data_IF_976436665829
#
_entry.id   IF_976436665829
#
_cell.length_a   1.000
_cell.length_b   1.000
_cell.length_c   1.000
_cell.angle_alpha   90.00
_cell.angle_beta   90.00
_cell.angle_gamma   90.00
#
_symmetry.space_group_name_H-M   'P 1'
#
loop_
_entity.id
_entity.type
_entity.pdbx_description
1 polymer ?
#
# COMPACT_ATOMS: atom_id res chain seq x y z
N UNK A 1 -14.69 -17.91 -3.57
CA UNK A 1 -13.34 -17.16 -3.52
C UNK A 1 -13.09 -15.91 -3.79
N UNK A 2 -13.06 -15.46 -5.00
CA UNK A 2 -12.60 -14.11 -5.69
C UNK A 2 -13.64 -13.29 -5.92
N UNK A 3 -14.65 -13.50 -5.78
CA UNK A 3 -16.16 -12.40 -5.81
C UNK A 3 -15.86 -11.68 -4.67
N UNK A 4 -15.44 -11.54 -3.10
CA UNK A 4 -15.77 -11.15 -2.23
C UNK A 4 -14.24 -10.35 -2.14
N UNK A 5 -13.75 -10.63 -2.79
CA UNK A 5 -12.40 -9.67 -2.62
C UNK A 5 -12.52 -8.77 -3.74
N UNK A 6 -13.16 -9.07 -5.21
CA UNK A 6 -12.88 -8.19 -6.03
C UNK A 6 -13.98 -7.28 -5.30
N UNK A 7 -15.09 -7.25 -5.13
CA UNK A 7 -16.29 -6.51 -4.51
C UNK A 7 -15.67 -5.29 -3.46
N UNK A 8 -14.78 -6.17 -2.31
CA UNK A 8 -14.27 -4.85 -1.39
C UNK A 8 -13.14 -4.03 -2.58
N UNK A 9 -12.46 -4.53 -3.67
CA UNK A 9 -11.34 -3.78 -4.40
C UNK A 9 -12.10 -3.11 -4.94
N UNK A 10 -13.30 -3.07 -5.26
CA UNK A 10 -13.94 -2.32 -5.84
C UNK A 10 -14.73 -0.88 -5.66
N UNK A 11 -14.86 -1.27 -3.99
CA UNK A 11 -15.01 -0.17 -3.22
C UNK A 11 -13.90 1.04 -2.95
N UNK A 12 -12.76 0.65 -3.23
CA UNK A 12 -11.67 1.57 -2.57
C UNK A 12 -10.96 1.76 -4.18
N UNK A 13 -10.75 1.07 -5.29
CA UNK A 13 -9.98 1.76 -6.60
C UNK A 13 -10.47 2.53 -7.47
N UNK A 14 -9.45 3.66 -7.88
CA UNK A 14 -9.89 4.91 -8.16
C UNK A 14 -9.52 4.59 -9.23
N UNK A 15 -8.57 3.92 -10.05
CA UNK A 15 -8.28 3.32 -11.17
C UNK A 15 -8.78 1.89 -11.50
N UNK A 16 -8.80 2.23 -12.88
CA UNK A 16 -9.20 0.68 -13.98
C UNK A 16 -8.83 -0.42 -12.82
N UNK A 17 -10.10 -1.39 -13.05
CA UNK A 17 -9.26 -2.84 -11.84
C UNK A 17 -9.35 -3.97 -13.26
N UNK A 18 -8.09 -4.64 -12.65
CA UNK A 18 -7.80 -5.56 -13.96
C UNK A 18 -8.04 -7.21 -13.63
N UNK A 19 -8.68 -7.70 -13.93
CA UNK A 19 -8.85 -9.53 -13.16
C UNK A 19 -8.54 -10.53 -14.07
N UNK A 20 -7.73 -11.15 -13.83
CA UNK A 20 -7.09 -12.30 -14.17
C UNK A 20 -6.82 -13.52 -13.65
N UNK A 21 -7.90 -14.40 -13.25
CA UNK A 21 -7.58 -15.80 -12.78
C UNK A 21 -7.06 -16.91 -13.22
N UNK A 22 -6.42 -17.62 -12.78
CA UNK A 22 -6.00 -18.99 -12.90
C UNK A 22 -7.93 -19.79 -13.19
N UNK A 23 -7.54 -20.82 -14.14
CA UNK A 23 -8.83 -21.51 -14.03
C UNK A 23 -9.04 -23.01 -13.41
N UNK A 24 -9.27 -21.92 -11.76
CA UNK A 24 -9.29 -22.93 -10.75
C UNK A 24 -8.16 -23.13 -9.71
N UNK A 25 -8.11 -24.12 -8.61
CA UNK A 25 -7.14 -24.04 -8.00
C UNK A 25 -5.84 -25.00 -8.57
N UNK A 26 -4.68 -24.83 -8.64
CA UNK A 26 -4.03 -26.02 -8.93
C UNK A 26 -3.84 -27.26 -8.10
N UNK A 27 -4.21 -28.11 -8.69
CA UNK A 27 -4.58 -29.70 -8.10
C UNK A 27 -2.98 -30.77 -9.04
N UNK A 28 -3.16 -31.60 -8.30
CA UNK A 28 -2.28 -32.57 -8.13
C UNK A 28 -2.54 -34.34 -8.95
N UNK A 29 -2.05 -34.39 -10.50
CA UNK A 29 -2.35 -36.01 -10.17
C UNK A 29 -0.99 -36.46 -11.80
N UNK A 30 -1.08 -37.53 -10.87
CA UNK A 30 0.19 -38.27 -11.12
C UNK A 30 1.79 -37.45 -11.71
N UNK A 31 1.66 -36.65 -10.50
CA UNK A 31 3.13 -35.88 -10.24
C UNK A 31 2.67 -34.48 -11.40
N UNK A 32 1.91 -34.24 -11.95
CA UNK A 32 1.21 -33.20 -13.04
C UNK A 32 0.75 -32.11 -12.59
N UNK A 33 0.94 -30.88 -12.53
CA UNK A 33 -0.27 -30.08 -12.31
C UNK A 33 -1.41 -29.90 -13.67
N UNK A 34 -2.70 -29.45 -12.99
CA UNK A 34 -4.07 -29.50 -13.48
C UNK A 34 -4.94 -28.35 -13.13
N UNK A 35 -5.79 -27.97 -14.22
CA UNK A 35 -6.47 -27.01 -13.50
C UNK A 35 -7.85 -27.49 -14.32
N UNK A 36 -8.65 -27.35 -13.25
CA UNK A 36 -10.04 -28.15 -13.08
C UNK A 36 -11.39 -27.33 -13.63
N UNK A 37 -11.11 -26.21 -13.91
CA UNK A 37 -12.65 -24.86 -14.04
C UNK A 37 -12.38 -25.11 -15.64
N UNK A 38 -13.66 -25.53 -16.53
CA UNK A 38 -13.52 -25.91 -17.59
C UNK A 38 -14.22 -24.37 -18.59
N UNK A 39 -14.00 -24.13 -19.92
CA UNK A 39 -14.37 -23.03 -20.75
C UNK A 39 -15.04 -22.29 -20.43
N UNK A 40 -16.11 -23.30 -20.46
CA UNK A 40 -17.88 -22.47 -20.84
C UNK A 40 -17.80 -22.00 -18.89
N UNK A 41 -17.65 -22.76 -17.68
CA UNK A 41 -17.40 -22.35 -16.30
C UNK A 41 -16.61 -21.28 -16.63
N UNK A 42 -15.26 -21.11 -16.92
CA UNK A 42 -14.83 -20.04 -17.13
C UNK A 42 -15.18 -18.53 -17.78
N UNK A 43 -15.99 -18.98 -19.06
CA UNK A 43 -16.53 -17.69 -19.35
C UNK A 43 -17.26 -17.13 -18.51
N UNK A 44 -18.29 -17.74 -17.87
CA UNK A 44 -19.78 -17.49 -16.61
C UNK A 44 -19.06 -16.72 -15.50
N UNK A 45 -17.73 -16.87 -15.20
CA UNK A 45 -17.42 -16.46 -14.04
C UNK A 45 -16.67 -14.86 -14.71
N UNK A 46 -16.17 -15.06 -15.99
CA UNK A 46 -15.44 -13.90 -16.17
C UNK A 46 -16.52 -12.86 -16.95
N UNK A 47 -17.93 -12.99 -16.95
CA UNK A 47 -19.26 -12.13 -17.41
C UNK A 47 -20.00 -11.57 -15.89
N UNK A 48 -19.41 -12.42 -15.05
CA UNK A 48 -19.92 -12.10 -13.33
C UNK A 48 -18.88 -10.97 -12.83
N UNK A 49 -17.37 -11.24 -13.36
CA UNK A 49 -16.76 -10.31 -12.84
C UNK A 49 -17.14 -9.01 -13.29
N UNK A 50 -17.20 -9.29 -15.11
CA UNK A 50 -17.29 -8.11 -15.79
C UNK A 50 -18.53 -6.86 -14.87
N UNK A 51 -19.99 -7.68 -15.00
CA UNK A 51 -20.58 -7.30 -14.93
C UNK A 51 -20.37 -6.64 -13.51
N UNK A 52 -19.63 -6.87 -12.29
CA UNK A 52 -19.47 -6.04 -10.96
C UNK A 52 -18.68 -5.24 -11.18
N UNK A 53 -18.12 -4.59 -12.29
CA UNK A 53 -17.27 -3.61 -12.56
C UNK A 53 -15.91 -3.99 -12.76
N UNK A 54 -14.93 -4.71 -12.91
CA UNK A 54 -13.85 -5.19 -13.28
C UNK A 54 -14.27 -4.29 -14.77
N UNK A 55 -12.84 -3.94 -15.07
CA UNK A 55 -12.68 -3.42 -16.31
C UNK A 55 -11.36 -3.80 -17.34
N UNK A 56 -10.94 -4.76 -17.08
CA UNK A 56 -9.83 -5.59 -18.01
C UNK A 56 -10.42 -6.74 -17.42
N UNK A 57 -10.39 -8.03 -17.97
CA UNK A 57 -10.25 -9.36 -17.91
C UNK A 57 -9.54 -10.18 -18.54
N UNK A 58 -9.11 -11.32 -18.03
CA UNK A 58 -8.02 -12.16 -18.73
C UNK A 58 -8.29 -13.78 -18.25
N UNK A 59 -6.83 -14.51 -18.89
CA UNK A 59 -6.68 -15.60 -17.46
C UNK A 59 -5.30 -15.48 -17.58
N UNK A 60 -5.13 -16.86 -16.22
CA UNK A 60 -3.68 -17.11 -15.56
C UNK A 60 -3.00 -18.38 -15.87
N UNK A 61 -2.88 -18.88 -14.98
CA UNK A 61 -2.24 -20.11 -14.95
C UNK A 61 -3.85 -21.45 -15.51
N UNK A 62 -3.43 -22.54 -16.04
CA UNK A 62 -4.47 -22.97 -16.48
C UNK A 62 -5.41 -23.05 -17.63
N UNK A 63 -5.39 -21.75 -18.09
CA UNK A 63 -6.37 -21.31 -18.89
C UNK A 63 -5.78 -21.31 -20.24
N UNK A 64 -6.67 -21.60 -21.26
CA UNK A 64 -6.11 -22.35 -22.91
C UNK A 64 -6.73 -21.26 -23.74
N UNK A 65 -6.51 -21.44 -25.18
CA UNK A 65 -7.18 -20.92 -25.94
C UNK A 65 -8.63 -20.80 -26.42
N UNK A 66 -9.43 -22.46 -25.53
CA UNK A 66 -10.81 -22.32 -25.55
C UNK A 66 -11.11 -21.58 -24.25
N UNK A 67 -10.84 -21.29 -23.20
CA UNK A 67 -11.26 -20.24 -21.77
C UNK A 67 -11.41 -19.23 -22.79
N UNK A 68 -10.31 -18.58 -23.34
CA UNK A 68 -10.05 -17.20 -23.43
C UNK A 68 -11.18 -17.07 -24.95
N UNK A 69 -11.61 -17.68 -25.43
CA UNK A 69 -13.01 -17.85 -26.38
C UNK A 69 -14.15 -18.08 -25.97
N UNK A 70 -14.32 -18.77 -24.80
CA UNK A 70 -15.52 -18.76 -24.15
C UNK A 70 -15.95 -17.25 -23.44
N UNK A 71 -14.84 -16.87 -22.26
CA UNK A 71 -14.66 -15.81 -22.03
C UNK A 71 -15.34 -14.11 -22.80
N UNK A 72 -14.35 -14.61 -24.34
CA UNK A 72 -14.93 -13.66 -24.81
C UNK A 72 -16.27 -13.35 -25.56
N UNK A 73 -17.09 -14.55 -26.09
CA UNK A 73 -18.16 -14.86 -26.28
C UNK A 73 -19.20 -14.73 -25.17
N UNK A 74 -18.86 -14.93 -23.92
CA UNK A 74 -19.80 -14.64 -22.91
C UNK A 74 -20.08 -13.06 -22.27
N UNK A 75 -18.81 -12.26 -23.02
CA UNK A 75 -18.94 -10.80 -22.50
C UNK A 75 -18.94 -9.95 -23.69
N UNK A 76 -19.22 -10.75 -24.69
CA UNK A 76 -19.33 -9.62 -26.28
C UNK A 76 -20.79 -8.64 -25.52
N UNK A 77 -21.92 -9.11 -25.16
CA UNK A 77 -23.02 -8.41 -24.78
C UNK A 77 -22.58 -6.94 -23.79
N UNK A 78 -20.92 -7.05 -23.23
CA UNK A 78 -21.05 -6.31 -22.17
C UNK A 78 -19.81 -5.96 -22.10
N UNK A 79 -19.54 -5.15 -22.98
CA UNK A 79 -18.37 -4.49 -23.68
C UNK A 79 -18.88 -2.98 -23.68
N UNK A 80 -19.85 -2.48 -23.63
CA UNK A 80 -19.85 -1.05 -23.57
C UNK A 80 -20.74 -0.50 -21.92
N UNK A 81 -20.72 -1.07 -20.93
CA UNK A 81 -20.76 -0.99 -19.81
C UNK A 81 -19.99 0.15 -19.44
N UNK A 82 -20.20 1.39 -19.58
CA UNK A 82 -19.74 2.97 -19.20
C UNK A 82 -20.12 3.07 -18.01
N UNK A 83 -21.78 2.88 -17.21
CA UNK A 83 -22.30 3.07 -16.00
C UNK A 83 -21.57 2.64 -15.37
N UNK A 84 -20.54 3.03 -14.60
CA UNK A 84 -20.10 2.72 -13.15
C UNK A 84 -20.84 3.31 -12.51
N UNK A 85 -21.66 2.50 -10.87
CA UNK A 85 -22.33 3.52 -9.91
C UNK A 85 -20.81 4.21 -9.12
N UNK A 86 -21.23 5.95 -9.21
CA UNK A 86 -20.40 6.44 -8.88
C UNK A 86 -19.74 5.84 -7.47
N UNK A 87 -18.65 6.17 -6.83
CA UNK A 87 -18.01 5.98 -5.92
C UNK A 87 -18.56 6.65 -4.75
N UNK A 88 -19.04 6.34 -3.83
CA UNK A 88 -19.09 7.17 -2.73
C UNK A 88 -17.71 7.23 -1.80
N UNK A 89 -16.66 8.36 -1.79
CA UNK A 89 -15.73 7.80 -0.58
C UNK A 89 -16.39 8.27 0.46
N UNK A 90 -16.44 7.70 1.39
CA UNK A 90 -16.46 7.51 2.90
C UNK A 90 -15.25 8.64 3.06
N UNK A 91 -15.92 9.40 3.73
CA UNK A 91 -14.34 10.35 4.76
C UNK A 91 -14.00 9.46 6.09
N UNK A 92 -13.23 8.27 5.21
CA UNK A 92 -11.82 7.22 5.83
C UNK A 92 -11.08 7.83 6.03
N UNK A 93 -9.93 8.46 7.60
CA UNK A 93 -8.36 8.77 6.93
C UNK A 93 -7.53 7.49 7.52
N UNK A 94 -6.73 7.00 6.40
CA UNK A 94 -6.23 5.07 6.53
C UNK A 94 -5.35 5.80 6.09
N UNK A 95 -4.10 4.75 6.86
CA UNK A 95 -2.56 5.15 6.26
C UNK A 95 -2.72 3.36 6.22
N UNK A 96 -1.51 2.98 5.18
CA UNK A 96 -1.42 1.90 4.68
C UNK A 96 0.18 1.19 4.75
N UNK A 97 0.85 0.34 4.68
CA UNK A 97 1.90 -0.30 4.50
C UNK A 97 1.62 -1.23 3.32
N UNK A 98 2.54 -2.16 2.94
CA UNK A 98 2.09 -3.19 1.71
C UNK A 98 1.73 -3.97 2.28
N UNK A 99 1.19 -4.51 3.91
CA UNK A 99 0.75 -5.57 4.60
C UNK A 99 -0.35 -5.21 5.21
N UNK A 100 -0.57 -4.29 5.76
CA UNK A 100 -1.76 -3.36 7.06
C UNK A 100 -2.07 -2.12 6.92
N UNK A 101 -3.55 -2.07 6.67
CA UNK A 101 -4.41 -0.75 6.87
C UNK A 101 -4.69 -0.60 7.99
N UNK A 102 -4.20 0.62 8.75
CA UNK A 102 -4.70 1.19 9.78
C UNK A 102 -5.64 2.37 9.54
N UNK A 103 -7.21 2.36 10.18
CA UNK A 103 -8.27 3.39 10.02
C UNK A 103 -7.78 4.28 11.13
N UNK A 104 -7.88 5.88 11.23
CA UNK A 104 -7.63 6.56 12.24
C UNK A 104 -8.88 7.31 12.36
N UNK A 105 -9.53 7.70 13.85
CA UNK A 105 -10.28 8.90 14.17
C UNK A 105 -11.37 7.65 15.00
N UNK A 106 -11.40 6.35 15.13
CA UNK A 106 -12.45 5.09 15.61
C UNK A 106 -11.95 5.36 17.05
N UNK A 107 -10.94 4.85 17.21
CA UNK A 107 -10.30 3.92 18.55
C UNK A 107 -8.98 4.95 18.73
N UNK A 108 -8.25 5.26 20.01
CA UNK A 108 -6.91 5.87 20.31
C UNK A 108 -5.90 4.70 19.36
N UNK A 109 -4.84 5.44 18.85
CA UNK A 109 -4.28 4.45 18.17
C UNK A 109 -2.64 5.12 18.94
N UNK A 110 -1.22 3.91 18.48
CA UNK A 110 -0.49 4.40 19.05
C UNK A 110 0.95 4.15 17.97
N UNK A 111 1.02 5.78 18.12
CA UNK A 111 2.64 5.44 16.59
C UNK A 111 3.63 5.45 17.72
N UNK A 112 4.20 4.43 17.59
CA UNK A 112 5.90 4.60 18.34
C UNK A 112 6.72 5.65 17.41
N UNK A 113 7.30 6.20 18.54
CA UNK A 113 8.65 6.90 18.67
C UNK A 113 9.62 7.24 18.64
N UNK A 114 10.27 5.65 19.22
CA UNK A 114 12.02 5.50 19.21
C UNK A 114 12.33 5.82 18.04
N UNK A 115 12.06 5.62 16.97
CA UNK A 115 13.18 5.74 15.54
C UNK A 115 12.90 7.29 15.46
N UNK A 116 13.65 8.07 16.63
CA UNK A 116 13.82 9.57 16.74
C UNK A 116 15.09 10.28 17.30
N UNK A 117 15.66 10.73 16.86
CA UNK A 117 16.78 10.74 17.37
C UNK A 117 16.85 11.74 18.50
N UNK A 118 15.56 12.80 18.42
CA UNK A 118 15.27 13.49 19.28
C UNK A 118 15.01 13.54 20.76
N UNK A 119 16.30 13.75 21.81
CA UNK A 119 16.57 13.21 23.35
C UNK A 119 17.06 12.08 23.20
N UNK A 120 17.36 11.28 22.09
CA UNK A 120 18.28 9.69 22.22
C UNK A 120 19.44 9.78 22.11
N UNK A 121 20.34 9.40 22.82
CA UNK A 121 21.67 9.17 22.72
C UNK A 121 22.48 8.46 22.06
N UNK A 122 21.82 7.08 22.73
CA UNK A 122 22.16 5.61 21.85
C UNK A 122 21.69 5.82 20.29
N UNK A 123 20.32 6.59 20.28
CA UNK A 123 20.07 6.64 18.80
C UNK A 123 20.38 7.19 17.51
N UNK A 124 21.18 8.87 18.55
CA UNK A 124 21.66 9.80 17.73
C UNK A 124 23.18 9.23 16.71
N UNK A 125 23.53 7.75 18.26
CA UNK A 125 24.86 7.97 17.25
C UNK A 125 24.82 6.58 16.57
N UNK A 126 23.75 5.59 16.72
CA UNK A 126 23.37 4.44 15.60
C UNK A 126 23.27 5.17 14.18
N UNK A 127 22.51 6.47 14.31
CA UNK A 127 22.79 7.17 12.85
C UNK A 127 24.29 7.30 12.48
N UNK A 128 25.02 8.19 13.00
CA UNK A 128 26.39 8.79 12.94
C UNK A 128 26.88 7.43 12.84
N UNK A 129 26.89 6.26 13.13
CA UNK A 129 27.57 5.18 13.02
C UNK A 129 27.04 4.30 11.53
N UNK A 130 26.10 4.57 11.13
CA UNK A 130 25.27 3.80 9.97
C UNK A 130 24.79 2.47 10.73
N UNK A 131 24.64 2.47 11.95
CA UNK A 131 23.75 1.35 12.66
C UNK A 131 22.28 0.97 12.48
N UNK A 132 22.35 0.46 10.96
CA UNK A 132 20.66 0.34 10.41
C UNK A 132 20.15 -0.67 11.49
N UNK A 133 21.27 -1.80 12.02
CA UNK A 133 20.12 -2.75 12.30
C UNK A 133 19.67 -2.24 13.88
N UNK A 134 20.47 -1.68 14.84
CA UNK A 134 20.02 -0.87 15.92
C UNK A 134 18.31 -0.26 15.26
N UNK A 135 18.35 0.53 14.23
CA UNK A 135 17.22 0.87 13.78
C UNK A 135 15.91 -0.11 13.78
N UNK A 136 16.39 -1.01 13.17
CA UNK A 136 15.43 -1.97 13.10
C UNK A 136 15.01 -2.97 14.06
N UNK A 137 15.81 -3.00 15.02
CA UNK A 137 15.76 -4.01 16.98
C UNK A 137 14.64 -2.50 17.16
N UNK A 138 14.56 -0.97 17.00
CA UNK A 138 13.65 -0.46 17.66
C UNK A 138 12.52 -0.81 17.36
N UNK A 139 12.73 -0.53 15.64
CA UNK A 139 11.03 -0.90 15.10
C UNK A 139 10.18 -2.35 15.61
N UNK A 140 10.87 -3.58 15.30
CA UNK A 140 10.31 -4.63 15.98
C UNK A 140 10.34 -4.55 17.53
N UNK A 141 10.79 -3.70 18.02
CA UNK A 141 10.49 -3.83 19.60
C UNK A 141 9.46 -3.01 19.78
N UNK A 142 9.04 -2.01 18.96
CA UNK A 142 8.11 -0.88 19.15
C UNK A 142 6.82 -1.68 18.68
N UNK A 143 6.74 -2.67 17.43
CA UNK A 143 5.72 -3.44 16.91
C UNK A 143 5.24 -4.70 17.80
N UNK A 144 6.14 -5.17 18.66
CA UNK A 144 6.08 -6.06 19.45
C UNK A 144 4.99 -5.28 21.13
N UNK A 145 5.50 -4.17 21.09
CA UNK A 145 4.96 -3.42 22.15
C UNK A 145 3.50 -3.21 21.86
N UNK A 146 3.22 -3.16 20.80
CA UNK A 146 1.51 -2.71 20.38
C UNK A 146 1.43 -1.81 19.63
N UNK A 147 2.90 -0.86 18.85
CA UNK A 147 2.73 -0.17 17.92
C UNK A 147 1.37 -0.70 16.82
N UNK A 148 0.93 0.74 16.27
CA UNK A 148 0.35 0.42 15.26
C UNK A 148 0.40 1.28 14.12
N UNK A 149 1.43 2.48 14.35
CA UNK A 149 2.43 3.10 13.23
C UNK A 149 3.96 3.28 13.69
N UNK A 150 4.97 3.49 13.23
CA UNK A 150 5.83 4.25 13.68
C UNK A 150 6.15 5.15 12.95
N UNK A 151 7.05 6.16 13.78
CA UNK A 151 7.09 7.48 13.51
C UNK A 151 8.93 6.94 12.83
N UNK A 152 9.29 7.69 12.15
CA UNK A 152 10.99 7.39 11.52
C UNK A 152 11.18 8.93 11.37
N UNK A 153 12.55 9.10 12.14
CA UNK A 153 12.99 10.42 11.97
C UNK A 153 14.16 10.23 12.13
N UNK A 154 15.09 10.82 11.26
CA UNK A 154 16.76 10.17 10.65
C UNK A 154 17.11 11.50 11.02
N UNK A 155 16.92 12.66 11.31
CA UNK A 155 17.34 14.01 10.96
C UNK A 155 17.99 14.57 12.09
N UNK A 156 19.62 14.50 11.50
CA UNK A 156 21.01 15.06 12.21
C UNK A 156 21.31 16.00 11.70
N UNK A 157 22.39 17.43 12.17
CA UNK A 157 23.29 17.97 11.32
C UNK A 157 24.43 16.80 11.01
N UNK A 158 24.75 17.12 10.01
CA UNK A 158 26.22 16.70 9.45
C UNK A 158 25.95 15.19 8.60
N UNK A 159 24.34 14.83 8.50
CA UNK A 159 24.20 13.42 7.43
C UNK A 159 23.50 13.76 6.83
N UNK A 160 23.65 13.30 5.91
CA UNK A 160 22.84 13.37 4.06
C UNK A 160 21.11 12.56 4.76
N UNK A 161 20.43 13.42 5.00
CA UNK A 161 19.14 13.18 5.30
C UNK A 161 18.44 12.15 4.40
N UNK A 162 18.41 12.73 3.51
CA UNK A 162 17.50 12.26 2.20
C UNK A 162 17.91 10.74 1.89
N UNK A 163 19.23 10.32 1.78
CA UNK A 163 19.74 9.37 1.12
C UNK A 163 19.72 8.78 2.62
N UNK A 164 19.76 8.63 3.77
CA UNK A 164 19.33 8.08 5.17
C UNK A 164 18.05 7.88 5.06
N UNK A 165 17.33 8.56 5.07
CA UNK A 165 15.81 8.80 5.34
C UNK A 165 15.35 7.45 3.94
N UNK A 166 15.72 7.37 2.82
CA UNK A 166 15.80 6.22 2.27
C UNK A 166 15.89 5.08 2.34
N UNK A 167 17.13 4.76 2.73
CA UNK A 167 17.64 3.63 3.44
C UNK A 167 17.13 2.95 4.13
N UNK A 168 16.69 3.88 5.35
CA UNK A 168 15.81 3.50 6.54
C UNK A 168 14.32 3.04 6.20
N UNK A 169 13.79 3.52 5.63
CA UNK A 169 12.76 3.44 5.00
C UNK A 169 12.44 2.20 4.15
N UNK A 170 13.31 1.73 3.40
CA UNK A 170 13.49 0.76 2.54
C UNK A 170 13.76 -0.54 3.44
N UNK A 171 14.37 0.05 4.66
CA UNK A 171 15.08 -1.53 5.49
C UNK A 171 13.72 -1.83 6.37
N UNK A 172 13.30 -0.55 7.06
CA UNK A 172 12.15 -0.99 7.86
C UNK A 172 10.50 -1.60 7.17
N UNK A 173 10.72 -1.52 5.76
CA UNK A 173 9.30 -1.84 5.10
C UNK A 173 9.68 -3.68 5.04
N UNK A 174 11.12 -4.09 5.03
CA UNK A 174 11.66 -5.75 4.79
C UNK A 174 11.73 -6.28 6.31
N UNK A 175 11.11 -5.53 7.19
CA UNK A 175 11.28 -6.43 8.75
C UNK A 175 9.65 -6.08 9.73
N UNK A 176 9.57 -5.21 9.00
CA UNK A 176 7.82 -4.61 9.86
C UNK A 176 6.43 -4.02 8.79
N UNK A 177 5.24 -4.87 8.88
CA UNK A 177 4.17 -4.72 8.12
C UNK A 177 3.35 -3.08 8.75
N UNK A 178 4.10 -2.09 9.91
CA UNK A 178 3.42 -1.61 10.50
C UNK A 178 3.48 -0.26 9.57
N UNK A 179 2.72 0.70 9.49
CA UNK A 179 2.90 1.90 8.48
C UNK A 179 3.49 2.70 9.26
N UNK A 180 4.51 3.33 8.36
CA UNK A 180 5.27 4.43 8.96
C UNK A 180 4.41 5.68 8.59
N UNK A 181 5.47 6.65 10.00
CA UNK A 181 5.31 8.51 9.38
C UNK A 181 6.49 8.50 9.32
N UNK A 182 6.18 9.35 8.42
CA UNK A 182 7.52 10.19 8.06
C UNK A 182 7.64 11.21 8.37
N UNK A 183 8.48 11.85 9.95
CA UNK A 183 8.99 12.71 10.50
C UNK A 183 10.06 13.79 9.99
N UNK A 184 9.90 14.49 9.17
CA UNK A 184 11.34 15.51 8.48
C UNK A 184 10.69 17.11 7.94
N UNK A 185 11.69 17.55 8.39
CA UNK A 185 11.46 18.79 7.68
C UNK A 185 12.02 19.44 6.75
N UNK A 186 13.05 18.31 6.00
CA UNK A 186 13.70 18.42 4.81
C UNK A 186 12.72 17.39 3.87
N UNK A 187 12.47 18.76 2.76
CA UNK A 187 11.25 18.39 1.89
C UNK A 187 12.03 17.12 0.77
N UNK A 188 13.39 17.05 0.53
CA UNK A 188 13.67 16.86 -0.15
C UNK A 188 14.16 14.85 0.53
N UNK A 189 14.10 14.77 2.02
CA UNK A 189 14.22 13.56 2.92
C UNK A 189 12.36 12.71 2.61
N UNK A 190 11.98 13.88 2.33
CA UNK A 190 10.35 13.58 2.66
C UNK A 190 9.79 13.21 1.50
N UNK A 191 10.46 13.67 0.21
CA UNK A 191 10.04 12.97 -1.22
C UNK A 191 10.96 11.76 -1.38
N UNK A 192 12.28 11.61 -1.03
CA UNK A 192 12.82 10.55 -1.29
C UNK A 192 12.35 9.37 -0.68
N UNK A 193 12.27 9.10 0.63
CA UNK A 193 10.89 8.32 1.31
C UNK A 193 9.97 8.05 0.76
N UNK A 194 8.94 9.14 0.38
CA UNK A 194 7.92 8.57 -0.29
C UNK A 194 7.71 7.76 -1.62
N UNK A 195 8.76 8.43 -2.66
CA UNK A 195 9.08 7.74 -3.65
C UNK A 195 9.19 6.27 -3.58
N UNK A 196 9.31 5.84 -2.12
CA UNK A 196 9.71 3.83 -2.37
C UNK A 196 8.89 3.35 -1.59
N UNK A 197 8.30 4.44 -0.73
CA UNK A 197 7.01 3.76 -0.08
C UNK A 197 6.56 3.19 -0.07
N UNK A 198 5.88 1.86 0.07
CA UNK A 198 4.54 0.53 -0.27
C UNK A 198 3.72 0.49 0.32
N UNK A 199 2.66 1.78 -0.03
CA UNK A 199 1.93 1.45 0.86
C UNK A 199 1.30 3.42 0.43
N UNK A 200 0.24 3.96 1.67
CA UNK A 200 -0.20 5.27 1.85
C UNK A 200 0.37 5.77 3.48
N UNK A 201 1.64 5.78 3.37
CA UNK A 201 2.17 6.85 4.32
C UNK A 201 1.47 7.87 5.29
N UNK A 202 1.40 8.32 6.43
CA UNK A 202 1.45 9.71 7.28
C UNK A 202 2.89 10.35 7.06
N UNK A 203 2.51 11.59 7.12
CA UNK A 203 3.92 12.39 7.11
C UNK A 203 3.52 13.36 8.06
N UNK A 204 4.63 13.42 8.99
CA UNK A 204 4.48 14.54 10.61
C UNK A 204 5.42 15.57 9.65
N UNK A 205 5.03 16.83 9.28
CA UNK A 205 4.02 17.66 9.31
C UNK A 205 3.87 19.11 8.59
N UNK A 206 2.66 19.24 8.27
CA UNK A 206 2.79 20.71 7.65
C UNK A 206 2.00 21.61 8.82
N UNK A 207 2.17 22.74 8.84
CA UNK A 207 1.17 23.57 9.85
C UNK A 207 1.06 25.19 8.74
N UNK A 208 0.19 25.43 10.01
CA UNK A 208 -0.09 26.76 8.70
C UNK A 208 0.16 27.94 8.17
N UNK A 209 1.58 28.15 7.99
CA UNK A 209 2.46 28.58 7.08
C UNK A 209 2.29 28.33 5.59
N UNK A 210 2.17 29.47 4.40
CA UNK A 210 1.92 28.90 3.18
C UNK A 210 3.13 28.27 2.82
N UNK A 211 3.98 28.49 2.96
CA UNK A 211 5.46 27.80 2.56
C UNK A 211 5.65 26.60 2.53
N UNK A 212 4.76 26.46 3.86
CA UNK A 212 5.22 24.50 4.42
C UNK A 212 3.91 23.64 3.65
N UNK A 213 2.91 24.41 3.20
CA UNK A 213 1.69 23.64 2.58
C UNK A 213 2.04 23.72 0.99
N UNK A 214 2.84 24.81 0.63
CA UNK A 214 3.14 24.66 -0.80
C UNK A 214 4.41 23.05 -0.68
N UNK A 215 5.36 23.58 -0.02
CA UNK A 215 6.28 22.25 -0.06
C UNK A 215 5.57 21.24 -0.11
N UNK A 216 4.79 20.80 1.36
CA UNK A 216 4.30 19.48 1.74
C UNK A 216 3.12 18.77 0.57
N UNK A 217 2.05 19.92 0.41
CA UNK A 217 0.94 19.17 -0.15
C UNK A 217 0.69 18.81 -1.62
N UNK A 218 2.05 19.25 -2.69
CA UNK A 218 2.55 18.90 -4.14
C UNK A 218 2.91 17.37 -3.79
N UNK A 219 3.59 16.75 -2.33
CA UNK A 219 4.28 16.04 -2.41
C UNK A 219 2.89 14.37 -2.57
N UNK A 220 2.36 15.00 -0.65
CA UNK A 220 0.97 14.34 -0.65
C UNK A 220 -0.07 13.71 -1.84
N UNK A 221 -0.68 14.72 -2.84
CA UNK A 221 -1.15 14.71 -3.72
C UNK A 221 -0.17 14.09 -5.09
N UNK A 222 0.85 13.84 -5.13
CA UNK A 222 1.71 13.18 -6.25
C UNK A 222 1.79 11.69 -5.68
N UNK A 223 1.92 11.47 -4.71
CA UNK A 223 2.87 10.10 -3.99
C UNK A 223 1.30 9.61 -3.57
N UNK A 224 0.42 10.27 -2.98
CA UNK A 224 -0.83 9.68 -1.58
C UNK A 224 -0.05 9.78 -0.27
N UNK A 225 -1.03 10.28 0.71
CA UNK A 225 -0.39 9.93 2.21
C UNK A 225 -1.55 10.48 3.07
N UNK A 226 -1.51 10.35 3.85
CA UNK A 226 -2.15 11.55 5.43
C UNK A 226 -1.00 12.50 5.73
N UNK A 227 -1.66 13.63 6.12
CA UNK A 227 -0.50 14.78 6.68
C UNK A 227 -1.04 15.49 7.47
N UNK A 228 -0.34 15.58 8.59
CA UNK A 228 -0.35 16.02 10.73
C UNK A 228 -0.79 17.31 10.07
N UNK A 229 -1.44 17.75 10.50
CA UNK A 229 -1.71 19.55 10.71
C UNK A 229 -1.29 20.43 12.07
N UNK A 230 -0.17 21.23 11.91
CA UNK A 230 -0.06 21.21 13.30
C UNK A 230 -1.27 23.04 13.37
N UNK A 231 -1.33 23.57 14.20
CA UNK A 231 -2.47 24.17 15.04
C UNK A 231 -1.38 25.27 15.51
#
# INVERSE_FOLDING_TARGET
QMMPILDEILQYASVPVIVKPNAGLPKQKDGEVYYDVEPEEFGRFMAEILKRGASLIGGCCGTTPAHIRAMVEATKDQRDITDRPGKEFKNRTIVSSYGRAVELGGKPMIIGERINPTGKKKFKQALKDHDIDYILREAISQQDAGAHILDVNVGLPDIDEPALMREVVQELQSVTSLPLQIDTVDISALEAAMRIYNGKPMVNSVNGKQSSMDAVFPLIKKYGGVVVGLT
#
